data_IF_854472092717
#
_entry.id   IF_854472092717
#
_cell.length_a   1.000
_cell.length_b   1.000
_cell.length_c   1.000
_cell.angle_alpha   90.00
_cell.angle_beta   90.00
_cell.angle_gamma   90.00
#
_symmetry.space_group_name_H-M   'P 1'
#
loop_
_entity.id
_entity.type
_entity.pdbx_description
1 polymer ?
#
# COMPACT_ATOMS: atom_id res chain seq x y z
N UNK A 1 -34.63 54.01 -8.38
CA UNK A 1 -34.85 54.31 -9.60
C UNK A 1 -35.72 53.47 -10.45
N UNK A 2 -36.79 53.53 -10.22
CA UNK A 2 -38.22 52.80 -11.22
C UNK A 2 -37.61 53.29 -12.63
N UNK A 3 -37.67 52.67 -13.29
CA UNK A 3 -38.34 52.98 -14.72
C UNK A 3 -38.83 51.88 -15.35
N UNK A 4 -40.19 51.73 -15.62
CA UNK A 4 -41.13 50.91 -16.42
C UNK A 4 -40.84 51.85 -17.86
N UNK A 5 -41.59 50.95 -19.11
CA UNK A 5 -42.04 51.48 -20.38
C UNK A 5 -42.29 50.24 -20.88
N UNK A 6 -43.12 50.26 -21.02
CA UNK A 6 -44.78 49.69 -21.81
C UNK A 6 -45.10 50.48 -23.03
N UNK A 7 -45.57 49.58 -23.94
CA UNK A 7 -45.90 49.99 -24.92
C UNK A 7 -45.75 49.15 -26.42
N UNK A 8 -46.58 48.26 -27.28
CA UNK A 8 -47.73 48.75 -28.15
C UNK A 8 -48.39 47.91 -29.05
N UNK A 9 -49.65 47.02 -29.05
CA UNK A 9 -50.01 46.43 -29.80
C UNK A 9 -50.12 46.96 -31.24
N UNK A 10 -49.90 45.68 -32.08
CA UNK A 10 -50.33 45.94 -33.40
C UNK A 10 -50.69 44.50 -34.07
N UNK A 11 -52.58 44.70 -34.53
CA UNK A 11 -52.37 43.45 -35.29
C UNK A 11 -52.43 43.73 -36.80
N UNK A 12 -52.10 42.77 -37.79
CA UNK A 12 -52.92 42.84 -38.67
C UNK A 12 -53.08 41.03 -38.82
N UNK A 13 -54.32 40.43 -39.77
CA UNK A 13 -54.95 39.20 -40.31
C UNK A 13 -54.88 38.96 -42.25
N UNK A 14 -54.47 38.24 -42.56
CA UNK A 14 -54.40 37.72 -43.70
C UNK A 14 -53.74 35.98 -44.38
N UNK A 15 -53.78 35.24 -43.93
CA UNK A 15 -54.65 34.44 -44.91
C UNK A 15 -53.81 33.71 -45.80
N UNK A 16 -54.26 32.29 -45.77
CA UNK A 16 -54.46 31.67 -47.23
C UNK A 16 -53.07 31.03 -47.90
N UNK A 17 -52.11 29.52 -47.82
CA UNK A 17 -52.17 28.68 -48.52
C UNK A 17 -51.51 28.48 -49.58
N UNK A 18 -50.13 28.03 -49.50
CA UNK A 18 -50.04 26.43 -50.16
C UNK A 18 -48.91 25.80 -50.10
N UNK A 19 -48.54 24.52 -49.86
CA UNK A 19 -47.79 22.89 -50.65
C UNK A 19 -46.20 23.68 -50.81
N UNK A 20 -45.46 22.86 -50.08
CA UNK A 20 -45.36 21.43 -50.16
C UNK A 20 -43.45 21.58 -49.44
N UNK A 21 -43.12 20.07 -49.26
CA UNK A 21 -43.00 19.53 -47.96
C UNK A 21 -41.43 19.68 -47.78
N UNK A 22 -40.37 19.50 -46.21
CA UNK A 22 -38.97 19.17 -46.33
C UNK A 22 -37.74 20.03 -45.65
N UNK A 23 -38.22 21.59 -44.90
CA UNK A 23 -38.10 22.44 -43.96
C UNK A 23 -38.12 21.51 -42.53
N UNK A 24 -38.90 21.30 -42.19
CA UNK A 24 -39.28 21.48 -40.15
C UNK A 24 -38.53 20.12 -39.80
N UNK A 25 -38.14 19.15 -40.26
CA UNK A 25 -37.12 18.25 -39.65
C UNK A 25 -36.00 18.50 -39.56
N UNK A 26 -35.20 19.46 -40.09
CA UNK A 26 -34.31 19.67 -40.24
C UNK A 26 -33.59 20.90 -38.96
N UNK A 27 -34.89 22.12 -39.21
CA UNK A 27 -35.06 22.88 -38.04
C UNK A 27 -35.39 22.56 -36.51
N UNK A 28 -36.28 21.24 -36.36
CA UNK A 28 -35.92 20.58 -35.33
C UNK A 28 -34.77 20.07 -34.79
N UNK A 29 -34.19 19.37 -35.42
CA UNK A 29 -33.08 19.13 -35.02
C UNK A 29 -31.86 20.12 -34.78
N UNK A 30 -31.69 21.17 -35.48
CA UNK A 30 -30.70 22.19 -34.89
C UNK A 30 -31.31 22.98 -33.92
N UNK A 31 -32.62 23.04 -33.44
CA UNK A 31 -33.44 23.31 -32.14
C UNK A 31 -32.82 23.05 -31.26
N UNK A 32 -33.09 21.60 -31.09
CA UNK A 32 -32.65 20.36 -30.25
C UNK A 32 -31.04 20.16 -29.94
N UNK A 33 -30.41 20.44 -31.22
CA UNK A 33 -28.88 20.54 -30.85
C UNK A 33 -28.24 21.73 -29.84
N UNK A 34 -29.13 22.52 -30.12
CA UNK A 34 -29.08 24.38 -29.65
C UNK A 34 -29.57 23.87 -27.83
N UNK A 35 -30.10 23.36 -27.95
CA UNK A 35 -31.01 22.90 -26.19
C UNK A 35 -29.88 21.96 -25.64
N UNK A 36 -29.39 21.31 -26.16
CA UNK A 36 -28.38 20.49 -25.87
C UNK A 36 -27.09 21.06 -25.87
N UNK A 37 -26.80 22.01 -26.75
CA UNK A 37 -25.63 23.01 -26.37
C UNK A 37 -25.79 23.64 -24.94
N UNK A 38 -27.50 24.11 -25.16
CA UNK A 38 -27.70 25.03 -23.78
C UNK A 38 -27.33 24.27 -22.40
N UNK A 39 -27.83 23.12 -22.26
CA UNK A 39 -27.91 22.42 -21.38
C UNK A 39 -26.27 21.83 -20.81
N UNK A 40 -25.49 21.46 -21.75
CA UNK A 40 -24.47 21.31 -21.36
C UNK A 40 -22.95 22.52 -21.24
N UNK A 41 -23.82 23.40 -21.98
CA UNK A 41 -22.79 24.60 -21.33
C UNK A 41 -22.94 25.50 -20.04
N UNK A 42 -24.52 25.18 -19.67
CA UNK A 42 -25.14 25.90 -18.48
C UNK A 42 -24.53 24.32 -17.31
N UNK A 43 -24.40 23.05 -17.23
CA UNK A 43 -23.86 22.62 -16.66
C UNK A 43 -22.44 22.99 -16.73
N UNK A 44 -21.46 23.11 -17.54
CA UNK A 44 -20.18 23.41 -17.49
C UNK A 44 -19.52 24.44 -16.72
N UNK A 45 -20.62 25.76 -17.01
CA UNK A 45 -20.96 26.75 -16.26
C UNK A 45 -20.87 26.47 -14.33
N UNK A 46 -22.02 25.89 -14.71
CA UNK A 46 -22.16 25.62 -13.14
C UNK A 46 -21.20 24.88 -12.63
N UNK A 47 -20.45 23.67 -12.91
CA UNK A 47 -19.38 22.89 -12.44
C UNK A 47 -18.08 24.13 -12.51
N UNK A 48 -18.09 24.98 -13.36
CA UNK A 48 -16.89 26.07 -13.24
C UNK A 48 -16.92 26.75 -12.35
N UNK A 49 -18.39 27.40 -11.59
CA UNK A 49 -18.31 28.04 -10.70
C UNK A 49 -18.06 27.36 -9.57
N UNK A 50 -18.58 26.46 -9.25
CA UNK A 50 -18.48 25.69 -8.38
C UNK A 50 -16.79 25.68 -7.91
N UNK A 51 -16.11 24.74 -9.10
CA UNK A 51 -14.58 24.80 -9.23
C UNK A 51 -13.74 26.25 -8.28
N UNK A 52 -14.59 27.92 -9.05
CA UNK A 52 -14.17 28.59 -8.71
C UNK A 52 -14.33 28.91 -7.06
N UNK A 53 -15.14 28.53 -6.33
CA UNK A 53 -15.97 28.80 -5.06
C UNK A 53 -14.85 27.99 -4.03
N UNK A 54 -14.94 26.63 -4.66
CA UNK A 54 -14.39 25.55 -4.06
C UNK A 54 -12.38 26.28 -3.79
N UNK A 55 -12.00 26.54 -5.13
CA UNK A 55 -10.45 27.70 -5.33
C UNK A 55 -10.43 29.03 -4.59
N UNK A 56 -11.54 29.89 -4.64
CA UNK A 56 -11.50 30.67 -3.32
C UNK A 56 -11.61 30.48 -1.90
N UNK A 57 -12.64 29.65 -1.81
CA UNK A 57 -12.25 28.82 -0.18
C UNK A 57 -11.18 28.53 0.36
N UNK A 58 -10.20 27.57 -0.57
CA UNK A 58 -9.06 27.32 -0.51
C UNK A 58 -7.99 28.76 -0.62
N UNK A 59 -8.43 29.46 -1.15
CA UNK A 59 -7.35 30.49 -0.96
C UNK A 59 -7.30 31.54 0.05
N UNK A 60 -9.02 31.74 0.37
CA UNK A 60 -9.16 32.14 1.84
C UNK A 60 -8.27 31.56 3.03
N UNK A 61 -8.18 30.41 2.96
CA UNK A 61 -7.86 29.47 3.85
C UNK A 61 -6.69 29.92 4.24
N UNK A 62 -5.98 29.38 2.57
CA UNK A 62 -4.75 29.65 2.81
C UNK A 62 -4.49 31.53 3.28
N UNK A 63 -4.83 31.90 3.02
CA UNK A 63 -4.65 33.22 3.27
C UNK A 63 -4.31 33.42 5.46
N UNK A 64 -5.71 33.29 5.87
CA UNK A 64 -5.80 32.98 6.93
C UNK A 64 -4.77 32.44 7.49
N UNK A 65 -3.94 31.45 7.41
CA UNK A 65 -2.86 30.18 7.58
C UNK A 65 -1.56 31.46 7.94
N UNK A 66 -1.52 31.55 6.32
CA UNK A 66 -0.39 32.81 6.24
C UNK A 66 -0.38 34.29 7.16
N UNK A 67 -1.46 34.14 7.52
CA UNK A 67 -1.80 35.86 8.50
C UNK A 67 -1.51 35.33 10.00
N UNK A 68 -1.79 33.86 9.86
CA UNK A 68 -1.61 33.53 11.90
C UNK A 68 0.19 33.28 11.93
N UNK A 69 0.41 32.92 10.30
CA UNK A 69 1.87 32.34 10.60
C UNK A 69 3.05 33.60 10.99
N UNK A 70 2.63 35.27 10.19
CA UNK A 70 2.49 36.01 10.01
C UNK A 70 2.78 36.89 11.92
N UNK A 71 1.82 36.45 11.95
CA UNK A 71 0.93 36.93 13.62
C UNK A 71 2.16 36.56 14.48
N UNK A 72 2.21 35.18 14.33
CA UNK A 72 3.13 34.61 14.97
C UNK A 72 4.53 34.32 15.35
N UNK A 73 5.17 34.93 14.18
CA UNK A 73 6.19 35.28 13.81
C UNK A 73 6.82 36.88 14.38
N UNK A 74 5.80 37.77 14.33
CA UNK A 74 5.99 39.42 15.09
C UNK A 74 5.74 38.64 16.47
N UNK A 75 5.12 38.06 17.16
CA UNK A 75 4.91 37.28 18.32
C UNK A 75 6.33 37.43 18.89
N UNK A 76 7.21 36.53 17.89
CA UNK A 76 8.28 35.62 18.31
C UNK A 76 9.49 36.83 18.33
N UNK A 77 9.56 38.15 17.02
CA UNK A 77 10.19 38.56 17.20
C UNK A 77 10.32 39.65 17.83
N UNK A 78 9.00 39.94 19.01
CA UNK A 78 8.73 40.82 20.09
C UNK A 78 9.44 39.92 21.36
N UNK A 79 9.93 38.69 21.09
CA UNK A 79 9.95 37.72 22.04
C UNK A 79 11.60 38.09 22.39
N UNK A 80 12.01 37.91 20.74
CA UNK A 80 13.28 37.57 20.40
C UNK A 80 14.59 39.04 21.14
N UNK A 81 13.97 40.04 21.25
CA UNK A 81 14.29 41.25 21.68
C UNK A 81 14.39 41.52 23.38
N UNK A 82 13.98 40.48 23.86
CA UNK A 82 14.51 39.97 24.98
C UNK A 82 15.34 39.08 25.32
N UNK A 83 16.77 39.20 26.01
CA UNK A 83 17.76 38.36 25.84
C UNK A 83 17.33 37.17 26.24
N UNK A 84 16.83 37.09 27.86
CA UNK A 84 16.40 35.70 28.58
C UNK A 84 15.26 34.58 27.88
N UNK A 85 14.63 35.96 27.28
CA UNK A 85 13.66 35.26 26.17
C UNK A 85 13.84 34.44 24.77
N UNK A 86 14.98 35.23 24.16
CA UNK A 86 15.90 34.96 23.15
C UNK A 86 16.32 33.16 23.30
N UNK A 87 17.02 33.24 24.64
CA UNK A 87 17.92 31.75 24.67
C UNK A 87 16.53 30.59 24.88
N UNK A 88 15.82 30.75 25.69
CA UNK A 88 14.60 29.86 25.78
C UNK A 88 14.06 29.41 24.63
N UNK A 89 13.75 30.22 23.95
CA UNK A 89 13.09 30.24 22.61
C UNK A 89 14.26 29.40 21.89
N UNK A 90 15.49 29.36 22.22
CA UNK A 90 16.61 28.51 20.86
C UNK A 90 16.62 27.10 21.26
N UNK A 91 16.25 27.28 22.84
CA UNK A 91 16.09 26.06 23.42
C UNK A 91 14.96 24.87 22.88
N UNK A 92 13.75 25.87 23.17
CA UNK A 92 12.34 25.21 22.64
C UNK A 92 12.26 24.86 21.23
N UNK A 93 13.06 25.66 20.08
CA UNK A 93 13.08 25.08 18.88
C UNK A 93 13.97 24.12 18.47
N UNK A 94 15.05 24.41 19.50
CA UNK A 94 16.12 22.75 19.26
C UNK A 94 15.38 21.74 19.56
N UNK A 95 14.70 21.66 20.23
CA UNK A 95 14.10 20.94 21.05
C UNK A 95 12.89 19.73 20.14
N UNK A 96 12.21 21.20 19.13
CA UNK A 96 11.22 20.85 18.32
C UNK A 96 11.71 19.96 17.11
N UNK A 97 13.02 20.74 17.06
CA UNK A 97 14.35 20.57 15.91
C UNK A 97 14.66 18.38 16.40
N UNK A 98 15.06 18.34 17.56
CA UNK A 98 15.06 17.04 17.80
C UNK A 98 13.68 16.06 17.88
N UNK A 99 12.60 16.26 18.12
CA UNK A 99 11.59 15.56 17.86
C UNK A 99 11.09 15.13 16.21
N UNK A 100 11.44 16.23 15.23
CA UNK A 100 11.02 16.30 14.23
C UNK A 100 11.94 14.95 13.34
N UNK A 101 13.77 15.07 14.00
CA UNK A 101 14.66 14.77 13.43
C UNK A 101 14.35 13.05 14.01
N UNK A 102 13.77 12.95 14.78
CA UNK A 102 13.29 11.35 15.53
C UNK A 102 12.28 11.00 14.72
N UNK A 103 11.23 11.74 14.42
CA UNK A 103 10.06 11.60 13.80
C UNK A 103 10.54 11.01 12.16
N UNK A 104 11.76 11.79 11.61
CA UNK A 104 11.62 11.63 10.14
C UNK A 104 12.51 10.56 9.90
N UNK A 105 13.67 10.33 11.07
CA UNK A 105 14.10 8.61 11.42
C UNK A 105 13.09 7.48 11.12
N UNK A 106 11.82 7.68 12.20
CA UNK A 106 11.06 6.62 11.87
C UNK A 106 10.53 6.28 10.49
N UNK A 107 9.89 7.80 10.16
CA UNK A 107 9.57 7.50 8.33
C UNK A 107 10.64 6.85 7.80
N UNK A 108 11.52 6.99 7.58
CA UNK A 108 12.89 6.36 6.91
C UNK A 108 13.29 4.58 6.76
N UNK A 109 12.65 4.89 8.14
CA UNK A 109 13.19 3.06 8.61
C UNK A 109 12.13 2.66 8.37
N UNK A 110 10.49 3.10 8.38
CA UNK A 110 9.12 2.98 7.73
C UNK A 110 9.79 2.36 6.33
N UNK A 111 9.78 3.36 5.82
CA UNK A 111 9.99 2.98 4.08
C UNK A 111 10.92 2.06 3.77
N UNK A 112 11.90 2.06 4.16
CA UNK A 112 12.87 0.99 4.19
C UNK A 112 12.49 -0.02 4.58
N UNK A 113 11.94 -0.85 5.21
CA UNK A 113 11.42 -2.05 5.94
C UNK A 113 10.33 -2.21 4.96
N UNK A 114 9.35 -1.33 4.74
CA UNK A 114 8.14 -1.69 3.89
C UNK A 114 8.82 -2.41 2.51
N UNK A 115 9.74 -1.69 2.06
CA UNK A 115 10.74 -2.41 0.60
C UNK A 115 11.17 -3.65 1.07
N UNK A 116 12.26 -3.86 1.86
CA UNK A 116 12.68 -5.18 2.07
C UNK A 116 11.65 -6.07 2.50
N UNK A 117 10.65 -5.97 3.27
CA UNK A 117 9.50 -6.72 3.88
C UNK A 117 8.44 -6.89 2.35
N UNK A 118 8.49 -6.48 1.32
CA UNK A 118 7.86 -6.69 0.15
C UNK A 118 8.16 -7.19 -0.73
N UNK A 119 10.01 -6.92 -0.73
CA UNK A 119 10.73 -7.80 -1.62
C UNK A 119 10.41 -9.46 -0.75
N UNK A 120 11.16 -9.16 0.44
CA UNK A 120 10.68 -10.92 1.25
C UNK A 120 9.78 -11.66 0.67
N UNK A 121 8.25 -10.84 0.90
CA UNK A 121 6.71 -11.35 0.82
C UNK A 121 6.83 -11.64 -0.69
N UNK A 122 7.75 -11.21 -1.83
CA UNK A 122 7.21 -11.65 -3.37
C UNK A 122 8.07 -12.50 -3.69
N UNK A 123 9.26 -12.52 -3.03
CA UNK A 123 10.22 -13.49 -3.67
C UNK A 123 9.36 -15.20 -3.06
N UNK A 124 8.82 -15.17 -1.52
CA UNK A 124 8.31 -16.29 -1.01
C UNK A 124 7.16 -16.71 -2.06
N UNK A 125 6.23 -15.59 -2.62
CA UNK A 125 4.98 -15.83 -3.50
C UNK A 125 5.39 -16.46 -4.30
N UNK A 126 6.27 -15.92 -5.28
CA UNK A 126 7.40 -16.36 -6.59
C UNK A 126 7.73 -17.59 -6.46
N UNK A 127 8.36 -18.09 -5.38
CA UNK A 127 9.27 -18.96 -4.89
C UNK A 127 8.22 -20.45 -4.76
N UNK A 128 7.35 -20.41 -4.01
CA UNK A 128 5.86 -21.32 -3.74
C UNK A 128 5.23 -21.34 -5.11
N UNK A 129 5.10 -20.33 -5.87
CA UNK A 129 4.02 -20.60 -7.36
C UNK A 129 4.83 -20.92 -7.90
N UNK A 130 6.59 -21.51 -8.11
CA UNK A 130 6.91 -21.76 -9.00
C UNK A 130 7.22 -23.26 -8.25
N UNK A 131 7.45 -23.88 -6.95
CA UNK A 131 7.12 -25.05 -6.41
C UNK A 131 5.91 -26.00 -7.06
N UNK A 132 4.61 -24.96 -6.82
CA UNK A 132 3.83 -25.66 -7.09
C UNK A 132 3.48 -26.18 -8.83
N UNK A 133 3.71 -24.87 -9.52
CA UNK A 133 3.73 -25.21 -10.77
C UNK A 133 4.43 -26.35 -11.20
N UNK A 134 6.00 -26.62 -10.58
CA UNK A 134 6.98 -27.43 -10.90
C UNK A 134 6.16 -29.08 -10.43
N UNK A 135 5.41 -29.27 -9.45
CA UNK A 135 4.60 -30.16 -9.19
C UNK A 135 3.45 -30.58 -10.17
N UNK A 136 2.88 -29.77 -10.39
CA UNK A 136 1.77 -29.96 -11.27
C UNK A 136 2.45 -30.20 -12.87
N UNK A 137 3.22 -29.54 -13.02
CA UNK A 137 4.21 -30.09 -14.55
C UNK A 137 4.65 -31.49 -14.53
N UNK A 138 5.46 -31.60 -13.26
CA UNK A 138 5.70 -33.35 -13.14
C UNK A 138 4.67 -34.11 -13.01
N UNK A 139 3.57 -33.96 -12.57
CA UNK A 139 2.31 -34.73 -12.32
C UNK A 139 1.72 -34.98 -13.64
N UNK A 140 1.44 -33.97 -14.55
CA UNK A 140 1.31 -34.20 -15.94
C UNK A 140 2.24 -34.51 -17.06
N UNK A 141 3.75 -34.71 -16.53
CA UNK A 141 4.75 -35.03 -17.04
C UNK A 141 4.24 -36.77 -17.11
N UNK A 142 4.40 -37.32 -15.69
CA UNK A 142 4.18 -38.68 -15.59
C UNK A 142 2.93 -39.00 -15.98
N UNK A 143 1.53 -38.46 -16.63
CA UNK A 143 0.23 -38.74 -17.26
C UNK A 143 0.81 -38.61 -18.48
N UNK A 144 1.53 -37.97 -19.26
CA UNK A 144 1.61 -37.94 -20.72
C UNK A 144 2.66 -39.19 -20.92
N UNK A 145 3.58 -39.62 -20.38
CA UNK A 145 4.35 -40.95 -20.26
C UNK A 145 3.70 -42.42 -20.23
N UNK A 146 2.46 -42.14 -19.47
CA UNK A 146 1.69 -43.04 -19.16
C UNK A 146 0.73 -43.55 -20.00
N UNK A 147 -0.14 -42.33 -20.03
CA UNK A 147 -1.09 -42.47 -21.84
C UNK A 147 -0.01 -42.68 -22.95
N UNK A 148 1.25 -42.21 -23.31
CA UNK A 148 1.97 -42.63 -24.49
C UNK A 148 2.23 -44.41 -24.21
N UNK A 149 2.18 -44.28 -23.24
CA UNK A 149 2.92 -46.05 -23.37
C UNK A 149 1.63 -46.77 -23.64
N UNK A 150 0.71 -46.25 -23.25
CA UNK A 150 -1.02 -46.99 -23.25
C UNK A 150 -1.43 -46.62 -24.98
N UNK A 151 -0.89 -45.98 -25.09
CA UNK A 151 -1.05 -45.01 -27.05
C UNK A 151 -0.29 -46.18 -27.56
N UNK A 152 0.96 -46.45 -27.75
CA UNK A 152 2.29 -47.47 -28.07
C UNK A 152 1.62 -48.93 -28.12
N UNK A 153 0.80 -49.47 -27.06
CA UNK A 153 0.22 -50.78 -26.98
C UNK A 153 -1.30 -50.56 -27.63
N UNK A 154 -1.97 -49.89 -27.23
CA UNK A 154 -3.13 -49.88 -28.17
C UNK A 154 -2.74 -49.66 -29.61
N UNK A 155 -2.01 -48.51 -29.80
CA UNK A 155 -1.80 -49.16 -31.48
C UNK A 155 -0.87 -50.30 -31.98
N UNK A 156 0.13 -51.16 -30.98
CA UNK A 156 0.38 -52.71 -31.45
C UNK A 156 -0.42 -53.30 -31.71
N UNK A 157 -1.68 -53.13 -30.73
CA UNK A 157 -2.82 -54.12 -31.33
C UNK A 157 -3.61 -53.50 -31.78
N UNK A 158 -3.95 -52.66 -32.99
CA UNK A 158 -4.63 -52.53 -33.66
C UNK A 158 -3.95 -52.88 -35.12
N UNK A 159 -2.37 -52.86 -35.06
CA UNK A 159 -1.73 -52.82 -36.27
C UNK A 159 -1.58 -54.45 -36.34
N UNK A 160 -1.44 -55.28 -35.05
CA UNK A 160 -1.29 -56.95 -35.61
C UNK A 160 -2.82 -57.51 -36.07
N UNK A 161 -3.90 -56.55 -35.62
CA UNK A 161 -5.43 -57.27 -35.77
C UNK A 161 -5.60 -56.54 -37.49
N UNK A 162 -4.87 -55.36 -37.95
CA UNK A 162 -5.21 -54.75 -39.69
C UNK A 162 -4.26 -56.16 -40.30
N UNK A 163 -2.96 -56.02 -39.72
CA UNK A 163 -2.12 -57.13 -40.32
C UNK A 163 -3.08 -58.65 -40.57
N UNK A 164 -3.45 -59.29 -39.87
CA UNK A 164 -4.17 -60.29 -39.41
C UNK A 164 -5.64 -60.19 -40.89
N UNK A 165 -6.19 -59.20 -40.76
CA UNK A 165 -7.48 -58.81 -41.66
C UNK A 165 -6.54 -58.56 -42.76
N UNK A 166 -5.77 -58.11 -43.39
CA UNK A 166 -5.17 -57.65 -44.43
C UNK A 166 -4.62 -59.33 -45.04
N UNK A 167 -3.88 -60.24 -44.42
CA UNK A 167 -3.77 -61.22 -44.56
C UNK A 167 -4.30 -62.21 -45.21
N UNK A 168 -6.04 -62.16 -44.56
CA UNK A 168 -7.32 -62.57 -44.98
C UNK A 168 -7.37 -62.51 -46.20
N UNK A 169 -7.21 -62.63 -47.57
CA UNK A 169 -7.50 -62.66 -48.97
C UNK A 169 -8.29 -63.67 -49.23
N UNK A 170 -9.32 -63.20 -50.66
CA UNK A 170 -10.21 -64.17 -51.01
C UNK A 170 -11.75 -64.86 -50.85
N UNK A 171 -12.29 -65.18 -51.91
CA UNK A 171 -13.75 -65.20 -51.61
C UNK A 171 -14.53 -65.85 -50.69
N UNK A 172 -13.81 -67.01 -50.26
CA UNK A 172 -14.50 -67.46 -48.86
C UNK A 172 -14.19 -67.30 -47.60
N UNK A 173 -13.06 -66.19 -47.32
CA UNK A 173 -12.78 -65.33 -46.74
C UNK A 173 -13.72 -64.35 -46.41
N UNK A 174 -14.99 -63.34 -46.85
CA UNK A 174 -15.23 -62.43 -47.17
C UNK A 174 -16.26 -62.89 -45.64
N UNK A 175 -16.86 -63.71 -45.45
CA UNK A 175 -17.50 -63.74 -43.79
C UNK A 175 -16.55 -64.14 -42.74
N UNK A 176 -15.62 -64.06 -42.61
CA UNK A 176 -14.29 -64.13 -41.97
C UNK A 176 -13.71 -62.57 -41.44
N UNK A 177 -14.25 -61.89 -42.36
CA UNK A 177 -13.46 -60.29 -42.84
C UNK A 177 -14.56 -59.55 -42.21
N UNK A 178 -16.09 -59.72 -42.37
CA UNK A 178 -17.24 -59.34 -42.06
C UNK A 178 -17.68 -59.32 -39.97
N UNK A 179 -16.84 -60.19 -40.33
CA UNK A 179 -16.83 -60.98 -38.59
C UNK A 179 -15.60 -59.93 -37.62
N UNK A 180 -14.48 -59.60 -38.27
CA UNK A 180 -13.90 -59.18 -37.69
C UNK A 180 -13.64 -58.00 -37.69
N UNK A 181 -14.61 -56.98 -38.66
CA UNK A 181 -14.46 -55.26 -39.20
C UNK A 181 -14.90 -54.60 -37.47
N UNK A 182 -15.91 -55.51 -37.02
CA UNK A 182 -16.41 -54.31 -35.68
C UNK A 182 -15.30 -54.33 -34.86
N UNK A 183 -14.37 -55.18 -35.17
CA UNK A 183 -13.11 -55.45 -33.49
C UNK A 183 -12.11 -54.62 -34.16
N UNK A 184 -11.99 -54.11 -36.01
CA UNK A 184 -10.85 -53.48 -36.04
C UNK A 184 -11.41 -52.20 -35.79
N UNK A 185 -12.59 -51.68 -36.12
CA UNK A 185 -13.50 -50.11 -35.80
C UNK A 185 -13.17 -49.94 -34.30
N UNK A 186 -13.41 -51.00 -33.41
CA UNK A 186 -13.22 -50.80 -31.95
C UNK A 186 -11.75 -50.46 -31.77
N UNK A 187 -11.01 -50.95 -31.79
CA UNK A 187 -9.55 -51.03 -31.79
C UNK A 187 -8.97 -49.50 -32.29
N UNK A 188 -9.44 -49.34 -33.62
CA UNK A 188 -9.02 -47.85 -33.95
C UNK A 188 -9.67 -46.91 -33.55
N UNK A 189 -10.93 -47.04 -32.69
CA UNK A 189 -11.62 -45.90 -32.07
C UNK A 189 -11.13 -45.16 -30.67
N UNK A 190 -11.07 -46.36 -30.03
CA UNK A 190 -9.63 -46.84 -28.59
C UNK A 190 -8.53 -46.32 -29.15
N UNK A 191 -8.22 -46.27 -30.22
CA UNK A 191 -6.27 -45.88 -30.65
C UNK A 191 -6.71 -44.44 -30.78
N UNK A 192 -7.53 -43.62 -31.44
CA UNK A 192 -7.75 -42.57 -31.46
C UNK A 192 -8.24 -41.59 -30.14
N UNK A 193 -8.96 -42.18 -29.46
CA UNK A 193 -9.54 -41.55 -28.17
C UNK A 193 -7.98 -41.42 -27.46
N UNK A 194 -6.90 -42.10 -27.00
CA UNK A 194 -5.90 -42.09 -26.38
C UNK A 194 -5.05 -41.41 -26.62
N UNK A 195 -5.15 -40.65 -28.19
CA UNK A 195 -4.23 -39.90 -29.22
C UNK A 195 -4.75 -38.37 -28.32
N UNK A 196 -6.09 -37.96 -28.48
CA UNK A 196 -6.90 -37.13 -28.17
C UNK A 196 -6.88 -36.95 -27.04
N UNK A 197 -6.45 -37.86 -25.99
CA UNK A 197 -6.23 -37.95 -24.83
C UNK A 197 -4.39 -37.28 -24.45
N UNK A 198 -3.32 -37.57 -25.12
CA UNK A 198 -2.42 -37.31 -25.60
C UNK A 198 -2.54 -35.87 -25.61
N UNK A 199 -2.94 -35.13 -26.80
CA UNK A 199 -3.52 -33.63 -27.54
C UNK A 199 -3.83 -33.02 -25.82
N UNK A 200 -4.61 -33.45 -25.46
CA UNK A 200 -5.50 -32.60 -24.21
C UNK A 200 -4.53 -32.62 -23.13
N UNK A 201 -3.81 -33.59 -22.54
CA UNK A 201 -2.53 -33.61 -22.04
C UNK A 201 -1.31 -32.43 -21.94
N UNK A 202 -0.73 -32.67 -23.51
CA UNK A 202 -0.34 -31.48 -23.59
C UNK A 202 -0.82 -29.74 -23.75
N UNK A 203 -1.90 -29.92 -24.35
CA UNK A 203 -2.53 -28.44 -24.12
C UNK A 203 -2.54 -28.42 -22.56
N UNK A 204 -2.49 -28.89 -21.48
CA UNK A 204 -2.95 -28.70 -20.29
C UNK A 204 -1.37 -28.36 -19.64
N UNK A 205 -0.43 -28.89 -20.27
CA UNK A 205 0.85 -28.85 -19.65
C UNK A 205 1.27 -27.06 -20.44
N UNK A 206 0.87 -27.05 -21.59
CA UNK A 206 0.76 -25.83 -22.40
C UNK A 206 -0.07 -24.48 -21.41
N UNK A 207 -1.15 -24.61 -20.55
CA UNK A 207 -1.92 -23.49 -20.22
C UNK A 207 -0.99 -23.56 -18.67
N UNK A 208 -0.52 -24.71 -18.13
CA UNK A 208 0.17 -24.26 -16.77
C UNK A 208 1.38 -24.06 -17.09
N UNK A 209 2.41 -23.74 -18.62
CA UNK A 209 3.77 -23.43 -18.65
C UNK A 209 3.30 -22.00 -18.80
N UNK A 210 2.10 -21.66 -19.32
CA UNK A 210 1.52 -19.82 -20.01
C UNK A 210 0.75 -19.88 -18.63
N UNK A 211 0.96 -19.97 -17.30
CA UNK A 211 0.38 -18.90 -16.39
C UNK A 211 1.24 -18.12 -15.96
N UNK A 212 0.45 -16.55 -15.78
CA UNK A 212 1.30 -15.90 -15.60
C UNK A 212 1.45 -16.01 -14.06
N UNK A 213 2.77 -14.58 -13.53
CA UNK A 213 3.25 -14.43 -11.80
C UNK A 213 1.88 -13.62 -11.43
N UNK A 214 1.50 -14.67 -10.25
CA UNK A 214 0.42 -13.81 -9.40
C UNK A 214 0.94 -12.64 -9.05
N UNK A 215 -0.57 -11.65 -8.86
CA UNK A 215 -0.22 -10.43 -8.15
C UNK A 215 -0.15 -10.48 -6.95
N UNK A 216 0.89 -9.19 -6.58
CA UNK A 216 1.03 -8.84 -5.38
C UNK A 216 0.10 -8.29 -4.25
N UNK A 217 -0.58 -8.71 -3.32
CA UNK A 217 -1.75 -8.30 -2.74
C UNK A 217 -1.25 -7.43 -1.62
N UNK A 218 -0.16 -6.66 -1.68
CA UNK A 218 0.18 -5.88 -0.83
C UNK A 218 1.05 -6.46 0.83
N UNK A 219 1.76 -5.84 1.70
CA UNK A 219 1.96 -6.74 2.30
C UNK A 219 1.08 -7.20 3.15
N UNK A 220 1.79 -8.51 3.87
CA UNK A 220 0.81 -9.49 4.68
C UNK A 220 0.40 -8.71 6.10
N UNK A 221 -0.10 -9.23 6.80
CA UNK A 221 -0.77 -8.69 8.40
C UNK A 221 0.32 -8.76 8.93
N UNK A 222 1.39 -10.41 9.21
CA UNK A 222 2.30 -10.56 9.85
C UNK A 222 3.45 -9.77 9.45
N UNK A 223 3.29 -9.23 8.28
CA UNK A 223 4.37 -8.69 7.60
C UNK A 223 4.77 -6.95 8.19
N UNK A 224 3.18 -6.83 8.11
CA UNK A 224 2.98 -5.10 8.67
C UNK A 224 3.50 -5.50 10.51
N UNK A 225 2.95 -6.25 10.90
CA UNK A 225 3.41 -6.52 12.46
C UNK A 225 4.72 -5.98 12.99
N UNK A 226 5.44 -6.89 12.29
CA UNK A 226 6.45 -7.02 11.96
C UNK A 226 7.74 -5.28 11.53
N UNK A 227 7.23 -4.79 10.90
CA UNK A 227 7.50 -3.33 10.49
C UNK A 227 7.26 -2.63 11.92
N UNK A 228 5.95 -2.93 12.09
CA UNK A 228 5.79 -2.04 12.88
C UNK A 228 6.32 -2.08 14.70
N UNK A 229 6.22 -3.38 15.04
CA UNK A 229 6.71 -3.68 16.57
C UNK A 229 8.95 -3.36 15.96
N UNK A 230 9.42 -3.37 14.89
CA UNK A 230 10.61 -2.61 14.60
C UNK A 230 10.42 -1.08 14.66
N UNK A 231 9.39 -0.23 14.48
CA UNK A 231 9.55 1.18 14.77
C UNK A 231 9.24 1.12 15.98
N UNK A 232 8.19 1.04 16.68
CA UNK A 232 8.10 0.80 17.78
C UNK A 232 9.38 1.00 18.61
N UNK A 233 10.45 -0.51 18.15
CA UNK A 233 11.75 -0.85 18.65
C UNK A 233 11.91 0.52 19.08
N UNK A 234 12.91 1.07 17.75
CA UNK A 234 13.25 2.82 17.15
C UNK A 234 12.61 3.79 17.81
N UNK A 235 11.55 3.88 18.22
CA UNK A 235 10.79 4.94 18.86
C UNK A 235 11.41 4.78 20.62
N UNK A 236 11.36 3.45 21.24
CA UNK A 236 11.94 3.43 22.38
C UNK A 236 13.40 3.47 22.87
N UNK A 237 14.27 3.05 21.37
CA UNK A 237 15.70 3.68 21.40
C UNK A 237 15.67 4.62 22.00
N UNK A 238 14.99 5.50 20.66
CA UNK A 238 15.23 6.96 20.88
C UNK A 238 14.74 7.78 21.83
N UNK A 239 13.73 7.07 22.78
CA UNK A 239 13.63 7.65 23.84
C UNK A 239 14.61 6.77 25.04
N UNK A 240 14.98 6.01 25.45
CA UNK A 240 16.62 5.37 25.85
C UNK A 240 17.49 6.23 25.77
N UNK A 241 17.85 6.54 24.40
CA UNK A 241 19.04 7.73 24.38
C UNK A 241 18.64 8.90 24.73
N UNK A 242 17.54 10.11 24.66
CA UNK A 242 17.25 10.89 25.23
C UNK A 242 16.56 10.79 26.44
N UNK A 243 16.62 9.35 27.71
CA UNK A 243 16.44 9.81 29.24
C UNK A 243 17.63 10.41 29.37
N UNK A 244 18.99 10.68 28.86
CA UNK A 244 19.69 11.54 29.29
C UNK A 244 19.66 12.98 29.49
N UNK A 245 19.21 13.19 31.07
CA UNK A 245 18.89 14.88 31.34
C UNK A 245 17.44 15.34 30.65
N UNK A 246 16.59 14.37 30.58
CA UNK A 246 14.98 13.88 29.87
C UNK A 246 14.63 14.95 29.11
N UNK A 247 15.70 14.68 28.24
CA UNK A 247 15.98 15.41 26.95
C UNK A 247 14.15 15.29 25.63
N UNK A 248 14.14 13.35 26.22
CA UNK A 248 12.57 13.21 25.13
C UNK A 248 11.67 13.62 25.59
N UNK A 249 11.04 13.88 26.84
CA UNK A 249 10.12 14.37 27.61
C UNK A 249 10.18 16.37 27.62
N UNK A 250 11.38 16.65 27.45
CA UNK A 250 10.97 18.15 27.22
C UNK A 250 11.03 18.32 25.62
N UNK A 251 11.53 17.43 24.54
CA UNK A 251 10.83 17.65 23.49
C UNK A 251 9.66 17.58 23.33
N UNK A 252 9.14 16.93 23.83
CA UNK A 252 7.67 16.18 23.49
C UNK A 252 6.60 17.58 24.08
N UNK A 253 7.38 18.15 25.65
CA UNK A 253 6.84 19.01 25.79
C UNK A 253 6.92 20.40 24.89
N UNK A 254 7.67 20.96 24.44
CA UNK A 254 8.16 21.64 23.16
C UNK A 254 7.01 21.72 22.21
N UNK A 255 6.59 20.54 21.51
CA UNK A 255 5.68 20.35 20.56
C UNK A 255 4.53 20.02 21.46
N UNK A 256 3.88 20.16 22.30
CA UNK A 256 2.82 19.86 22.54
C UNK A 256 2.18 21.58 23.24
N UNK A 257 3.62 21.99 23.73
CA UNK A 257 2.83 23.27 24.68
C UNK A 257 3.52 24.56 23.27
N UNK A 258 2.69 25.57 24.05
CA UNK A 258 3.28 26.76 22.74
C UNK A 258 4.60 27.33 24.04
N UNK A 259 5.50 28.02 22.88
CA UNK A 259 6.82 29.12 23.32
C UNK A 259 6.53 29.59 24.49
N UNK A 260 5.18 30.89 24.41
CA UNK A 260 4.90 31.19 25.96
C UNK A 260 4.63 30.42 27.45
N UNK A 261 4.37 28.94 27.24
CA UNK A 261 4.59 28.06 28.38
C UNK A 261 5.83 27.43 29.06
N UNK A 262 6.40 27.37 28.32
CA UNK A 262 7.58 26.94 29.00
C UNK A 262 8.77 28.16 29.21
N UNK A 263 9.46 27.44 29.92
CA UNK A 263 10.69 28.21 30.53
C UNK A 263 12.07 27.47 31.02
N UNK A 264 13.11 27.15 30.43
CA UNK A 264 14.25 26.50 30.96
C UNK A 264 15.33 27.40 31.11
N UNK A 265 14.84 28.37 32.48
CA UNK A 265 15.69 28.95 33.23
C UNK A 265 16.50 30.25 32.34
N UNK A 266 17.79 30.17 33.46
CA UNK A 266 18.98 31.36 32.94
C UNK A 266 19.42 31.44 31.31
N UNK A 267 20.44 32.08 31.42
CA UNK A 267 21.52 31.85 29.74
C UNK A 267 22.27 30.48 30.50
N UNK A 268 22.50 30.63 31.47
CA UNK A 268 23.60 29.39 31.39
C UNK A 268 22.98 28.20 31.82
N UNK A 269 22.01 27.97 31.87
CA UNK A 269 20.93 26.75 31.72
C UNK A 269 20.76 26.30 30.51
N UNK A 270 20.30 27.64 29.79
CA UNK A 270 20.16 27.15 27.79
C UNK A 270 20.89 27.23 27.51
N UNK A 271 22.17 27.64 27.67
CA UNK A 271 23.42 27.19 26.98
C UNK A 271 24.58 26.31 27.40
N UNK A 272 23.84 25.40 28.31
CA UNK A 272 24.02 23.46 28.70
C UNK A 272 23.16 23.18 27.96
N UNK A 273 22.08 23.21 28.05
CA UNK A 273 20.88 22.61 27.65
C UNK A 273 20.82 22.56 25.56
N UNK A 274 21.35 23.42 25.12
CA UNK A 274 21.93 23.62 23.88
C UNK A 274 22.53 23.14 23.72
N UNK A 275 24.00 22.83 24.20
CA UNK A 275 25.12 21.73 24.16
C UNK A 275 24.79 20.62 24.09
N UNK A 276 23.62 20.14 25.48
CA UNK A 276 23.37 18.74 25.32
C UNK A 276 22.52 18.15 24.12
N UNK A 277 21.73 19.33 23.78
CA UNK A 277 20.69 19.00 22.23
C UNK A 277 21.78 18.77 21.21
N UNK A 278 22.53 18.98 21.36
CA UNK A 278 23.37 18.93 19.84
C UNK A 278 24.42 17.80 20.17
N UNK A 279 24.65 17.68 21.63
CA UNK A 279 26.24 15.91 21.54
C UNK A 279 24.91 15.00 21.78
N UNK A 280 23.63 15.15 22.31
CA UNK A 280 22.47 13.59 21.95
C UNK A 280 22.27 13.43 20.47
N UNK A 281 22.12 14.63 19.89
CA UNK A 281 22.29 14.41 18.50
C UNK A 281 23.31 13.72 17.60
N UNK A 282 24.84 14.06 17.87
CA UNK A 282 25.98 13.65 17.25
C UNK A 282 26.01 12.14 18.05
N UNK A 283 25.99 12.23 19.09
CA UNK A 283 25.83 10.62 19.63
C UNK A 283 25.20 9.48 19.16
N UNK A 284 23.81 9.92 18.87
CA UNK A 284 22.77 9.27 18.39
C UNK A 284 23.45 8.73 16.75
N UNK A 285 24.02 9.33 16.00
CA UNK A 285 24.49 9.18 14.22
C UNK A 285 25.47 8.43 14.76
N UNK A 286 26.94 8.61 15.43
CA UNK A 286 27.67 7.60 15.81
C UNK A 286 27.63 6.28 16.18
N UNK A 287 26.60 5.94 16.74
CA UNK A 287 26.06 4.68 17.56
C UNK A 287 26.25 3.31 16.57
N UNK A 288 27.12 2.78 16.80
CA UNK A 288 27.61 1.45 15.78
C UNK A 288 27.29 0.31 16.41
N UNK A 289 26.41 0.23 17.72
CA UNK A 289 25.86 -1.21 18.18
C UNK A 289 24.48 -0.77 17.59
N UNK A 290 24.07 0.36 17.62
CA UNK A 290 22.38 0.45 16.95
C UNK A 290 21.66 -0.56 16.52
N UNK A 291 22.12 -1.27 15.40
CA UNK A 291 21.44 -2.19 14.49
C UNK A 291 21.66 -3.50 15.54
N UNK A 292 22.45 -3.48 16.42
CA UNK A 292 22.17 -5.04 17.14
C UNK A 292 21.27 -4.69 18.03
N UNK A 293 21.11 -3.43 18.97
CA UNK A 293 20.36 -2.65 20.54
C UNK A 293 18.81 -3.19 19.53
N UNK A 294 18.20 -2.61 18.32
CA UNK A 294 17.37 -2.76 17.77
C UNK A 294 16.71 -3.88 17.58
N UNK A 295 17.40 -4.78 17.16
CA UNK A 295 17.45 -6.13 16.98
C UNK A 295 16.90 -7.07 17.86
N UNK A 296 17.66 -6.81 19.35
CA UNK A 296 17.07 -7.22 20.34
C UNK A 296 16.14 -6.74 20.93
N UNK A 297 15.91 -5.73 20.83
CA UNK A 297 14.64 -5.08 21.42
C UNK A 297 13.00 -5.29 20.08
N UNK A 298 13.62 -5.54 18.91
CA UNK A 298 11.98 -6.06 18.53
C UNK A 298 11.79 -7.01 18.92
N UNK A 299 12.85 -8.36 18.92
CA UNK A 299 12.61 -9.76 19.48
C UNK A 299 12.06 -9.50 20.90
N UNK A 300 12.36 -9.13 21.76
CA UNK A 300 11.85 -8.67 23.19
C UNK A 300 10.13 -8.50 22.89
N UNK A 301 9.70 -7.18 22.45
CA UNK A 301 8.57 -6.35 21.37
C UNK A 301 7.52 -7.93 21.01
N UNK A 302 8.47 -8.10 20.65
CA UNK A 302 7.93 -9.61 20.18
C UNK A 302 7.13 -10.55 20.95
N UNK A 303 8.19 -11.03 21.98
CA UNK A 303 7.32 -11.90 23.04
C UNK A 303 6.27 -11.35 23.89
N UNK A 304 6.42 -9.82 24.37
CA UNK A 304 5.41 -9.10 24.73
C UNK A 304 3.76 -8.72 24.10
N UNK A 305 4.15 -8.61 22.79
CA UNK A 305 3.20 -8.14 22.01
C UNK A 305 1.59 -8.56 21.81
N UNK A 306 0.53 -7.70 22.37
CA UNK A 306 -0.67 -8.40 22.09
C UNK A 306 -1.78 -7.87 21.55
N UNK A 307 -2.30 -8.21 20.31
CA UNK A 307 -2.90 -7.75 19.39
C UNK A 307 -4.70 -8.15 19.62
N UNK A 308 -5.41 -6.85 19.38
CA UNK A 308 -6.73 -7.11 20.16
C UNK A 308 -7.39 -8.28 18.69
N UNK A 309 -7.32 -8.21 17.59
CA UNK A 309 -7.46 -9.03 16.77
C UNK A 309 -6.81 -9.60 15.68
N UNK A 310 -6.86 -11.25 14.69
CA UNK A 310 -5.84 -11.15 13.44
C UNK A 310 -5.66 -10.03 12.14
N UNK A 311 -6.55 -9.13 12.33
CA UNK A 311 -6.13 -8.33 11.45
C UNK A 311 -6.02 -7.06 11.59
N UNK A 312 -5.46 -6.84 13.13
CA UNK A 312 -4.60 -5.72 13.85
C UNK A 312 -3.13 -5.84 13.43
N UNK A 313 -2.21 -4.70 12.75
CA UNK A 313 -0.95 -4.78 12.67
C UNK A 313 -0.63 -3.97 14.58
N UNK A 314 -1.13 -3.17 14.34
CA UNK A 314 -0.20 -2.45 15.85
C UNK A 314 -0.98 -3.38 17.02
N UNK A 315 0.28 -3.49 17.78
CA UNK A 315 0.01 -4.02 19.99
C UNK A 315 -1.04 -3.14 20.24
N UNK A 316 -1.61 -3.09 21.09
CA UNK A 316 -2.30 -3.15 22.27
C UNK A 316 -0.72 -2.52 23.03
N UNK A 317 -1.58 -0.83 23.57
CA UNK A 317 -0.74 -0.22 24.15
C UNK A 317 0.09 -0.84 25.29
N UNK A 318 -0.86 -1.49 26.48
CA UNK A 318 -0.43 -1.86 27.68
C UNK A 318 -0.07 -2.89 27.56
N UNK A 319 0.44 -3.64 26.47
CA UNK A 319 1.08 -4.81 26.15
C UNK A 319 2.50 -5.24 26.62
N UNK A 320 2.74 -3.47 25.58
CA UNK A 320 4.42 -3.16 25.72
C UNK A 320 4.44 -2.15 26.48
N UNK A 321 3.96 -1.58 27.23
CA UNK A 321 3.95 -0.35 28.04
C UNK A 321 5.23 -0.74 28.99
N UNK A 322 6.07 0.52 29.26
CA UNK A 322 7.63 0.52 30.37
C UNK A 322 8.72 0.16 29.04
N UNK A 323 9.39 1.34 29.59
CA UNK A 323 10.71 1.12 28.27
C UNK A 323 11.93 0.35 28.91
N UNK A 324 12.53 -0.90 29.19
CA UNK A 324 13.60 -1.45 29.87
C UNK A 324 14.95 -0.98 29.14
N UNK A 325 15.84 -0.38 30.03
CA UNK A 325 16.63 1.06 29.66
C UNK A 325 17.40 -0.58 29.04
N UNK A 326 17.88 -1.59 30.24
CA UNK A 326 19.00 -2.69 29.51
C UNK A 326 18.30 -3.54 29.20
N UNK A 327 18.24 -4.71 28.28
CA UNK A 327 17.24 -5.60 27.80
C UNK A 327 18.34 -7.19 28.55
N UNK A 328 17.61 -8.06 28.88
CA UNK A 328 18.71 -8.72 29.33
C UNK A 328 19.05 -9.90 27.97
N UNK A 329 20.44 -9.81 28.34
CA UNK A 329 21.63 -10.35 27.38
C UNK A 329 21.74 -9.61 25.93
N UNK A 330 21.38 -8.39 26.37
CA UNK A 330 22.14 -7.29 25.51
C UNK A 330 23.30 -6.03 26.25
N UNK A 331 24.29 -6.23 26.05
CA UNK A 331 25.36 -5.04 26.69
C UNK A 331 24.93 -3.72 25.92
N UNK A 332 23.88 -3.26 26.57
CA UNK A 332 23.61 -1.81 26.14
C UNK A 332 24.62 -1.24 27.33
N UNK A 333 25.18 0.13 26.91
CA UNK A 333 26.54 0.52 27.48
C UNK A 333 26.51 1.03 28.60
N UNK A 334 27.10 0.15 29.57
CA UNK A 334 27.39 0.59 30.76
C UNK A 334 26.36 1.42 31.98
N UNK A 335 25.30 0.69 32.10
CA UNK A 335 24.18 1.28 33.36
C UNK A 335 23.60 0.36 33.81
N UNK A 336 23.79 0.38 35.34
CA UNK A 336 23.31 0.06 36.30
C UNK A 336 22.20 -1.04 36.18
N UNK A 337 21.49 -1.85 36.44
CA UNK A 337 20.30 -2.37 36.28
C UNK A 337 19.29 -1.44 36.73
N UNK A 338 18.98 -0.42 35.51
CA UNK A 338 18.47 0.77 35.71
C UNK A 338 16.57 0.46 36.36
N UNK A 339 15.94 1.39 36.86
CA UNK A 339 14.34 1.15 36.78
C UNK A 339 13.99 1.49 35.14
N UNK A 340 12.93 0.75 34.50
CA UNK A 340 12.48 1.02 33.55
C UNK A 340 11.54 2.42 33.39
N UNK A 341 12.29 3.20 32.37
CA UNK A 341 11.52 3.97 31.82
C UNK A 341 9.53 3.61 31.95
N UNK A 342 9.01 4.60 32.43
CA UNK A 342 7.81 4.55 32.48
C UNK A 342 7.43 5.38 31.71
N UNK A 343 7.59 5.27 30.22
CA UNK A 343 6.91 5.79 29.24
C UNK A 343 6.21 4.98 28.14
N UNK A 344 5.13 5.14 27.56
CA UNK A 344 4.16 4.11 27.39
C UNK A 344 4.11 4.96 25.34
N UNK A 345 5.11 4.42 24.60
CA UNK A 345 5.44 5.35 23.50
C UNK A 345 3.83 5.50 22.23
N UNK A 346 3.32 4.09 22.19
CA UNK A 346 2.20 4.15 21.92
C UNK A 346 1.29 5.00 22.19
N UNK A 347 0.78 4.81 23.88
CA UNK A 347 -0.39 5.58 24.71
C UNK A 347 -0.40 7.10 24.12
N UNK A 348 1.38 7.37 24.42
CA UNK A 348 1.23 9.10 24.39
C UNK A 348 1.88 9.60 23.22
N UNK A 349 2.25 8.62 22.24
CA UNK A 349 1.79 9.26 20.71
C UNK A 349 3.42 9.65 20.77
N UNK A 350 4.43 9.07 21.07
CA UNK A 350 5.91 9.32 21.27
C UNK A 350 6.34 9.73 19.78
N UNK A 351 6.98 10.56 19.36
CA UNK A 351 7.32 10.98 18.11
C UNK A 351 6.61 10.88 17.53
N UNK A 352 5.62 10.98 17.02
CA UNK A 352 3.94 11.07 16.47
C UNK A 352 4.27 9.37 15.79
N UNK A 353 4.47 8.49 16.56
CA UNK A 353 4.12 7.09 16.30
C UNK A 353 3.17 6.51 15.74
N UNK A 354 1.80 7.05 15.57
CA UNK A 354 1.00 6.69 15.16
C UNK A 354 0.57 7.75 13.37
N UNK A 355 1.29 8.50 13.24
CA UNK A 355 1.66 8.59 11.71
C UNK A 355 2.42 7.80 10.80
N UNK A 356 3.43 7.49 11.41
CA UNK A 356 4.07 6.08 11.07
C UNK A 356 3.80 4.56 11.17
N UNK A 357 2.64 4.40 11.85
CA UNK A 357 2.57 3.07 12.08
C UNK A 357 1.79 2.69 10.98
N UNK A 358 2.21 1.36 10.34
CA UNK A 358 0.71 0.86 9.54
C UNK A 358 -0.23 -0.11 9.53
N UNK A 359 -1.21 0.55 8.95
CA UNK A 359 -2.77 -0.05 9.07
C UNK A 359 -2.58 -1.68 8.35
#
# INVERSE_FOLDING_TARGET
>A
MIDENNRVIGESSSSSGSKLPFGRRETDKQLLDLFKNRTDLKKQYSETKDIVYALQAQLEESQRETQRAIDEMGALEKRLADPVAAYNAMVYFQLRQLWEKAHNKLEVFCEELKTQQRDRERKKQIMHFNQDRQKRLTEINAKIVEVKQRSDNAKKTYQAIEQKYNATSGLLNFFRRRRMRPGLDQNRIEYEKVRERIEALFDERIKIESEPWPDYPGLSVEGKRVINLAIISLAQHLCVHYSEHSLGTMARTAVTQRISKVDYGSKSDCEYLMNRIRDAILSMEENRKFSEELKARSKWLKSKAEYRNDKDTGPVADSIGGIPIALPGAEFGNTVAGIPLEINVIAEDYWNLSTVLIS
#
